data_IF_930202345319
#
_entry.id   IF_930202345319
#
_cell.length_a   1.000
_cell.length_b   1.000
_cell.length_c   1.000
_cell.angle_alpha   90.00
_cell.angle_beta   90.00
_cell.angle_gamma   90.00
#
_symmetry.space_group_name_H-M   'P 1'
#
loop_
_entity.id
_entity.type
_entity.pdbx_description
1 polymer ?
#
# COMPACT_ATOMS: atom_id res chain seq x y z
N UNK A 1 1.11 1.81 -11.59
CA UNK A 1 1.66 3.52 -11.66
C UNK A 1 0.73 4.12 -12.49
N UNK A 2 0.04 5.15 -11.98
CA UNK A 2 -1.47 5.89 -12.51
C UNK A 2 -0.73 6.32 -14.00
N UNK A 3 -0.89 6.31 -14.99
CA UNK A 3 -0.07 6.42 -16.51
C UNK A 3 -0.85 8.06 -16.52
N UNK A 4 -2.33 8.22 -16.12
CA UNK A 4 -2.56 9.31 -16.67
C UNK A 4 -2.09 10.51 -15.73
N UNK A 5 -1.94 10.30 -14.23
CA UNK A 5 -1.02 11.36 -13.48
C UNK A 5 0.47 11.68 -13.79
N UNK A 6 0.67 10.79 -14.37
CA UNK A 6 2.42 11.03 -14.73
C UNK A 6 2.29 11.30 -16.17
N UNK A 7 1.48 11.64 -17.41
CA UNK A 7 0.81 12.11 -18.53
C UNK A 7 0.76 13.20 -17.94
N UNK A 8 -0.25 14.00 -16.87
CA UNK A 8 -0.34 15.34 -16.61
C UNK A 8 0.97 16.32 -15.98
N UNK A 9 1.46 15.42 -15.01
CA UNK A 9 2.55 16.02 -15.07
C UNK A 9 3.91 16.29 -16.31
N UNK A 10 3.78 15.62 -17.68
CA UNK A 10 4.36 15.24 -18.60
C UNK A 10 3.79 17.07 -19.31
N UNK A 11 2.53 16.72 -19.69
CA UNK A 11 1.40 17.88 -20.26
C UNK A 11 2.49 19.11 -19.51
N UNK A 12 1.68 19.11 -18.03
CA UNK A 12 2.32 20.18 -17.35
C UNK A 12 3.62 20.97 -17.74
N UNK A 13 5.06 20.00 -18.16
CA UNK A 13 6.04 20.19 -18.20
C UNK A 13 6.19 20.85 -19.56
N UNK A 14 5.92 19.92 -20.63
CA UNK A 14 5.83 20.38 -21.96
C UNK A 14 4.61 21.80 -22.51
N UNK A 15 3.65 22.18 -21.69
CA UNK A 15 3.12 23.25 -21.56
C UNK A 15 3.92 24.65 -20.93
N UNK A 16 4.68 24.62 -20.39
CA UNK A 16 5.55 25.80 -20.49
C UNK A 16 5.49 26.70 -21.58
N UNK A 17 5.02 27.39 -21.49
CA UNK A 17 5.13 28.78 -22.12
C UNK A 17 5.52 29.58 -21.25
N UNK A 18 6.56 30.24 -21.16
CA UNK A 18 7.19 31.56 -20.52
C UNK A 18 5.98 32.51 -20.84
N UNK A 19 4.93 32.92 -19.68
CA UNK A 19 3.80 33.99 -19.72
C UNK A 19 4.99 35.03 -19.83
N UNK A 20 5.94 35.36 -19.46
CA UNK A 20 6.70 36.68 -18.71
C UNK A 20 8.17 36.44 -18.23
N UNK A 21 9.09 36.77 -18.69
CA UNK A 21 10.43 37.16 -18.33
C UNK A 21 10.31 38.16 -17.31
N UNK A 22 10.60 38.15 -15.98
CA UNK A 22 10.61 39.02 -15.15
C UNK A 22 12.11 39.86 -14.63
N UNK A 23 13.27 39.00 -14.64
CA UNK A 23 14.40 39.67 -14.60
C UNK A 23 15.61 39.58 -16.03
N UNK A 24 16.04 40.10 -16.23
CA UNK A 24 17.53 40.56 -17.27
C UNK A 24 18.77 40.35 -16.18
N UNK A 25 19.41 39.34 -16.54
CA UNK A 25 20.68 38.33 -16.26
C UNK A 25 21.28 39.20 -14.81
N UNK A 26 21.16 38.67 -13.94
CA UNK A 26 21.97 38.86 -12.60
C UNK A 26 20.88 38.78 -12.06
N UNK A 27 19.75 39.24 -11.52
CA UNK A 27 19.05 39.01 -10.14
C UNK A 27 18.87 37.67 -9.22
N UNK A 28 18.98 38.18 -8.10
CA UNK A 28 19.50 37.44 -6.63
C UNK A 28 18.50 36.44 -6.69
N UNK A 29 18.86 34.91 -6.83
CA UNK A 29 17.33 34.05 -6.74
C UNK A 29 17.05 33.72 -5.55
N UNK A 30 17.83 34.23 -4.48
CA UNK A 30 17.49 34.13 -3.37
C UNK A 30 16.06 34.90 -3.10
N UNK A 31 15.84 35.78 -3.62
CA UNK A 31 14.85 36.39 -3.72
C UNK A 31 13.07 36.24 -4.32
N UNK A 32 13.43 35.14 -4.83
CA UNK A 32 12.73 34.23 -5.83
C UNK A 32 12.22 32.72 -5.29
N UNK A 33 13.27 32.95 -4.07
CA UNK A 33 13.09 31.05 -3.44
C UNK A 33 13.48 30.11 -4.24
N UNK A 34 14.28 30.84 -5.57
CA UNK A 34 15.31 29.75 -6.20
C UNK A 34 16.52 28.72 -6.12
N UNK A 35 16.80 29.24 -4.69
CA UNK A 35 18.15 28.86 -4.47
C UNK A 35 17.14 27.35 -3.21
N UNK A 36 16.40 27.92 -2.81
CA UNK A 36 15.30 26.67 -2.18
C UNK A 36 14.06 26.27 -2.92
N UNK A 37 14.13 25.43 -3.95
CA UNK A 37 12.70 26.01 -4.72
C UNK A 37 12.04 24.59 -4.10
N UNK A 38 10.32 24.95 -4.52
CA UNK A 38 9.50 24.21 -3.99
C UNK A 38 9.74 23.26 -4.98
N UNK A 39 9.72 23.03 -5.90
CA UNK A 39 9.72 21.90 -7.01
C UNK A 39 11.08 22.27 -8.06
N UNK A 40 11.60 20.82 -8.32
CA UNK A 40 13.06 20.78 -9.21
C UNK A 40 12.27 19.51 -10.38
N UNK A 41 12.06 19.79 -10.97
CA UNK A 41 11.72 19.12 -12.53
C UNK A 41 13.01 18.76 -13.47
N UNK A 42 13.29 17.86 -13.96
CA UNK A 42 13.99 17.86 -15.39
C UNK A 42 13.39 16.64 -16.08
N UNK A 43 12.87 17.30 -17.11
CA UNK A 43 12.69 16.82 -18.27
C UNK A 43 13.61 16.03 -19.30
N UNK A 44 13.33 14.18 -19.64
CA UNK A 44 14.64 13.55 -20.26
C UNK A 44 13.46 13.48 -21.79
N UNK A 45 14.70 14.21 -22.83
CA UNK A 45 14.79 13.86 -24.11
C UNK A 45 14.65 12.29 -25.07
N UNK A 46 13.67 12.17 -25.82
CA UNK A 46 14.23 10.71 -26.06
C UNK A 46 15.32 10.71 -27.23
N UNK A 47 15.93 11.64 -27.58
CA UNK A 47 17.58 12.05 -28.01
C UNK A 47 18.47 11.87 -26.83
N UNK A 48 17.77 11.91 -25.72
CA UNK A 48 18.88 12.10 -24.24
C UNK A 48 19.20 13.25 -23.90
N UNK A 49 18.84 14.29 -24.66
CA UNK A 49 18.46 15.96 -23.83
C UNK A 49 18.29 16.01 -22.73
N UNK A 50 18.47 17.09 -22.08
CA UNK A 50 17.98 16.95 -20.42
C UNK A 50 17.72 18.52 -20.34
N UNK A 51 16.23 18.90 -19.99
CA UNK A 51 15.93 20.24 -19.30
C UNK A 51 15.83 20.43 -18.29
N UNK A 52 16.15 21.46 -17.01
CA UNK A 52 16.05 21.46 -15.75
C UNK A 52 15.55 22.77 -15.55
N UNK A 53 14.20 22.56 -14.66
CA UNK A 53 13.24 23.76 -14.14
C UNK A 53 13.66 23.60 -12.81
N UNK A 54 13.39 24.91 -12.11
CA UNK A 54 13.55 24.79 -10.57
C UNK A 54 12.20 25.79 -10.83
N UNK A 55 11.35 25.74 -9.84
CA UNK A 55 9.72 26.46 -9.11
C UNK A 55 10.36 27.00 -7.95
N UNK A 56 10.54 28.54 -7.95
CA UNK A 56 10.77 28.91 -6.56
C UNK A 56 9.13 29.55 -5.96
N UNK A 57 9.17 30.72 -5.21
CA UNK A 57 8.27 31.00 -4.24
C UNK A 57 6.87 31.64 -4.86
N UNK A 58 5.48 31.53 -4.39
CA UNK A 58 4.03 32.11 -5.15
C UNK A 58 4.67 33.63 -4.99
N UNK A 59 3.85 33.91 -5.95
CA UNK A 59 4.04 35.55 -6.79
C UNK A 59 1.89 35.44 -6.11
N UNK A 60 1.61 35.87 -5.33
CA UNK A 60 -0.50 36.25 -5.34
C UNK A 60 -0.38 37.57 -6.00
N UNK A 61 0.06 38.38 -6.41
CA UNK A 61 0.29 39.54 -7.02
C UNK A 61 -0.41 39.10 -8.42
N UNK A 62 0.46 37.92 -8.87
CA UNK A 62 0.27 37.73 -10.68
C UNK A 62 -0.48 36.15 -10.22
N UNK A 63 -0.57 35.93 -9.52
CA UNK A 63 -1.01 34.40 -9.39
C UNK A 63 -0.39 33.24 -10.15
N UNK A 64 0.98 33.81 -9.99
CA UNK A 64 1.84 33.03 -10.92
C UNK A 64 3.21 32.50 -10.07
N UNK A 65 3.97 31.51 -10.03
CA UNK A 65 5.34 30.98 -9.36
C UNK A 65 6.45 31.52 -10.22
N UNK A 66 7.71 31.56 -9.25
CA UNK A 66 8.80 32.04 -10.20
C UNK A 66 9.29 30.78 -10.53
N UNK A 67 10.23 30.69 -12.15
CA UNK A 67 10.57 29.65 -12.31
C UNK A 67 12.47 30.31 -12.79
N UNK A 68 13.20 29.35 -12.82
CA UNK A 68 14.55 29.27 -13.53
C UNK A 68 14.46 28.07 -14.78
N UNK A 69 15.70 28.28 -15.89
CA UNK A 69 16.06 27.43 -16.33
C UNK A 69 17.31 27.07 -16.28
N UNK A 70 17.85 25.82 -16.07
CA UNK A 70 18.98 25.31 -16.03
C UNK A 70 19.85 26.00 -16.97
N UNK A 71 20.82 26.62 -17.31
CA UNK A 71 21.74 27.18 -17.73
C UNK A 71 21.53 28.53 -18.19
N UNK A 72 20.47 29.17 -17.87
CA UNK A 72 20.02 30.23 -18.15
C UNK A 72 19.81 31.53 -17.19
N UNK A 73 20.56 32.60 -17.34
CA UNK A 73 20.61 33.82 -16.27
C UNK A 73 19.00 34.78 -15.87
N UNK A 74 18.21 33.91 -16.67
CA UNK A 74 16.35 34.19 -16.77
C UNK A 74 15.90 34.05 -15.57
N UNK A 75 14.85 35.03 -14.96
CA UNK A 75 13.82 34.64 -14.17
C UNK A 75 12.32 34.45 -15.06
N UNK A 76 11.26 33.30 -14.76
CA UNK A 76 10.04 33.68 -15.26
C UNK A 76 8.66 33.25 -14.69
N UNK A 77 8.04 33.88 -14.92
CA UNK A 77 6.54 33.70 -14.41
C UNK A 77 6.25 32.21 -14.83
N UNK A 78 5.24 31.30 -14.42
CA UNK A 78 4.42 30.49 -14.30
C UNK A 78 3.40 30.55 -14.16
N UNK A 79 2.01 30.15 -14.57
CA UNK A 79 0.69 30.59 -14.03
C UNK A 79 0.47 29.11 -13.20
N UNK A 80 0.05 29.09 -11.84
CA UNK A 80 -0.47 28.42 -10.99
C UNK A 80 -0.84 26.72 -11.58
N UNK A 81 -1.37 27.11 -12.36
CA UNK A 81 -2.28 25.55 -12.83
C UNK A 81 -0.90 24.62 -13.62
N UNK A 82 0.43 24.90 -14.26
CA UNK A 82 1.26 24.24 -14.54
C UNK A 82 2.36 23.28 -13.08
N UNK A 83 1.70 24.14 -12.09
CA UNK A 83 2.27 23.82 -10.96
C UNK A 83 1.57 22.53 -10.18
N UNK A 84 0.10 22.59 -10.69
CA UNK A 84 -0.72 21.42 -9.87
C UNK A 84 -0.47 20.17 -9.75
N UNK A 85 0.25 19.58 -10.99
CA UNK A 85 0.20 17.95 -10.99
C UNK A 85 1.84 17.95 -10.56
N UNK A 86 2.92 18.67 -10.55
CA UNK A 86 4.04 18.50 -9.47
C UNK A 86 3.70 18.09 -8.15
N UNK A 87 2.52 18.86 -7.39
CA UNK A 87 1.87 18.63 -5.89
C UNK A 87 1.69 17.14 -6.23
N UNK A 88 1.46 16.12 -6.70
CA UNK A 88 1.19 14.46 -6.78
C UNK A 88 2.46 13.61 -5.94
N UNK A 89 1.82 12.98 -5.28
CA UNK A 89 2.25 12.33 -4.05
C UNK A 89 2.63 10.83 -4.74
N UNK A 90 4.06 10.82 -3.90
CA UNK A 90 4.15 8.89 -4.50
C UNK A 90 2.76 8.00 -4.48
N UNK A 91 1.92 8.70 -3.35
CA UNK A 91 0.72 7.75 -3.03
C UNK A 91 -0.59 8.10 -4.32
N UNK A 92 -0.42 9.14 -4.96
CA UNK A 92 -0.83 9.38 -6.05
C UNK A 92 -0.39 8.64 -7.90
N UNK A 93 0.91 8.67 -7.40
CA UNK A 93 1.48 8.12 -8.92
C UNK A 93 1.28 6.49 -8.49
N UNK A 94 0.97 5.49 -7.64
CA UNK A 94 1.35 4.50 -7.28
C UNK A 94 -0.05 3.61 -7.70
N UNK A 95 -0.65 2.46 -8.25
CA UNK A 95 -1.34 1.94 -8.34
C UNK A 95 -1.85 0.86 -7.20
N UNK A 96 -2.39 0.49 -6.74
CA UNK A 96 -2.49 -0.45 -5.58
C UNK A 96 -2.70 -1.90 -5.84
N UNK A 97 -1.97 -2.55 -5.42
CA UNK A 97 -2.10 -4.33 -6.23
C UNK A 97 -3.11 -4.59 -5.63
N UNK A 98 -3.71 -5.68 -6.80
CA UNK A 98 -4.87 -6.30 -6.63
C UNK A 98 -4.52 -8.36 -6.83
N UNK A 99 -4.52 -8.45 -5.75
CA UNK A 99 -4.60 -10.12 -6.16
C UNK A 99 -5.05 -10.43 -7.65
N UNK A 100 -4.28 -10.84 -8.42
CA UNK A 100 -5.05 -11.29 -9.32
C UNK A 100 -5.66 -12.78 -9.17
N UNK A 101 -7.26 -12.69 -9.58
CA UNK A 101 -8.01 -14.12 -9.55
C UNK A 101 -7.59 -14.92 -10.72
N UNK A 102 -7.37 -16.50 -10.56
CA UNK A 102 -7.36 -17.19 -11.69
C UNK A 102 -8.41 -16.71 -12.72
N UNK A 103 -8.00 -17.20 -13.78
CA UNK A 103 -9.19 -17.31 -14.96
C UNK A 103 -10.45 -18.08 -14.60
N UNK A 104 -10.54 -19.18 -14.55
CA UNK A 104 -11.73 -20.09 -13.44
C UNK A 104 -12.01 -19.76 -12.29
N UNK A 105 -11.17 -18.60 -11.53
CA UNK A 105 -11.72 -18.00 -10.20
C UNK A 105 -11.36 -19.11 -9.08
N UNK A 106 -12.27 -19.66 -8.30
CA UNK A 106 -12.27 -20.66 -7.10
C UNK A 106 -12.38 -22.19 -7.72
N UNK A 107 -12.81 -22.59 -9.17
CA UNK A 107 -12.53 -23.56 -9.76
C UNK A 107 -11.09 -24.20 -10.04
N UNK A 108 -9.91 -23.33 -10.14
CA UNK A 108 -8.93 -22.79 -10.72
C UNK A 108 -8.09 -23.85 -9.33
N UNK A 109 -8.32 -23.52 -8.05
CA UNK A 109 -7.65 -23.78 -7.16
C UNK A 109 -7.42 -25.10 -6.94
N UNK A 110 -6.41 -25.45 -6.23
CA UNK A 110 -6.24 -27.08 -5.82
C UNK A 110 -5.88 -26.72 -4.61
N UNK A 111 -5.51 -25.80 -3.86
CA UNK A 111 -5.45 -26.02 -2.45
C UNK A 111 -4.95 -24.63 -2.11
N UNK A 112 -5.72 -24.30 -0.84
CA UNK A 112 -5.15 -22.73 -0.07
C UNK A 112 -4.34 -23.21 1.18
N UNK A 113 -3.30 -22.61 1.50
CA UNK A 113 -2.00 -23.22 3.24
C UNK A 113 -2.13 -21.69 3.54
N UNK A 114 -2.51 -21.56 4.95
CA UNK A 114 -1.93 -20.77 5.94
C UNK A 114 -1.25 -21.22 7.14
N UNK A 115 0.15 -20.54 6.78
CA UNK A 115 1.50 -21.25 7.71
C UNK A 115 1.47 -20.25 9.08
N UNK A 116 1.37 -19.91 10.21
CA UNK A 116 1.89 -18.90 10.94
C UNK A 116 3.38 -19.35 11.55
N UNK A 117 3.46 -18.22 12.18
CA UNK A 117 5.03 -17.93 12.89
C UNK A 117 5.38 -19.26 13.48
N UNK A 118 4.42 -19.36 14.71
CA UNK A 118 4.87 -20.68 15.95
C UNK A 118 4.66 -21.93 14.96
N UNK A 119 4.43 -22.13 14.08
CA UNK A 119 4.38 -23.36 13.50
C UNK A 119 2.96 -24.41 13.17
N UNK A 120 1.68 -23.33 13.85
CA UNK A 120 0.52 -23.75 13.15
C UNK A 120 0.00 -23.42 11.88
N UNK A 121 -0.70 -24.42 11.81
CA UNK A 121 -1.72 -23.38 10.33
C UNK A 121 -2.49 -24.77 9.84
N UNK A 122 -2.81 -25.02 8.71
CA UNK A 122 -3.53 -25.65 7.85
C UNK A 122 -3.37 -25.52 6.35
N UNK A 123 -4.15 -26.43 6.15
CA UNK A 123 -4.50 -26.37 4.40
C UNK A 123 -5.70 -26.99 4.09
N UNK A 124 -6.54 -26.27 3.14
CA UNK A 124 -7.32 -26.61 2.34
C UNK A 124 -6.77 -27.55 1.12
N UNK A 125 -7.67 -28.91 0.61
CA UNK A 125 -7.03 -29.02 -0.72
C UNK A 125 -8.24 -29.62 -1.19
N UNK A 126 -7.81 -29.71 -2.79
CA UNK A 126 -9.13 -30.61 -3.45
C UNK A 126 -9.41 -31.85 -3.89
N UNK A 127 -10.03 -31.95 -3.69
CA UNK A 127 -10.34 -33.82 -3.57
C UNK A 127 -11.62 -33.63 -4.89
N UNK A 128 -10.69 -34.11 -5.79
CA UNK A 128 -11.86 -34.28 -6.96
C UNK A 128 -12.49 -35.40 -6.70
N UNK A 129 -13.86 -35.14 -7.58
CA UNK A 129 -15.15 -35.88 -7.74
C UNK A 129 -14.83 -37.13 -8.18
N UNK A 130 -15.18 -38.41 -8.02
CA UNK A 130 -15.15 -40.08 -8.89
C UNK A 130 -16.24 -39.24 -10.01
N UNK A 131 -15.87 -39.95 -10.72
CA UNK A 131 -16.83 -40.18 -12.25
C UNK A 131 -17.36 -41.18 -11.87
N UNK A 132 -18.35 -42.29 -11.66
CA UNK A 132 -19.43 -43.61 -12.40
C UNK A 132 -18.75 -44.06 -13.10
N UNK A 133 -18.29 -45.31 -13.45
CA UNK A 133 -18.02 -46.06 -14.25
C UNK A 133 -19.09 -46.87 -14.70
N UNK A 134 -19.73 -46.92 -16.06
CA UNK A 134 -20.96 -47.41 -16.58
C UNK A 134 -20.99 -48.86 -15.73
N UNK A 135 -21.87 -49.11 -15.04
CA UNK A 135 -22.30 -50.72 -14.93
C UNK A 135 -21.75 -50.61 -13.31
N UNK A 136 -20.98 -49.93 -12.32
CA UNK A 136 -20.44 -50.35 -11.14
C UNK A 136 -21.50 -50.52 -9.94
N UNK A 137 -22.72 -49.25 -10.23
CA UNK A 137 -23.73 -48.93 -9.50
C UNK A 137 -23.14 -47.09 -8.45
N UNK A 138 -21.86 -46.88 -8.99
CA UNK A 138 -21.85 -45.56 -7.70
C UNK A 138 -22.47 -44.44 -8.62
N UNK A 139 -22.45 -43.23 -7.70
CA UNK A 139 -23.24 -42.39 -8.14
C UNK A 139 -21.31 -41.43 -8.29
N UNK A 140 -21.92 -40.46 -8.78
CA UNK A 140 -21.28 -39.44 -9.64
C UNK A 140 -21.14 -38.51 -8.22
N UNK A 141 -19.80 -38.39 -7.93
CA UNK A 141 -19.64 -37.14 -6.48
C UNK A 141 -18.96 -36.18 -7.03
N UNK A 142 -19.40 -34.69 -6.76
CA UNK A 142 -18.80 -33.47 -7.29
C UNK A 142 -17.04 -33.27 -6.16
N UNK A 143 -16.53 -32.34 -7.19
CA UNK A 143 -15.32 -32.24 -6.43
C UNK A 143 -16.02 -31.68 -4.91
N UNK A 144 -15.06 -31.62 -3.69
CA UNK A 144 -14.88 -31.71 -2.65
C UNK A 144 -13.91 -31.12 -2.00
N UNK A 145 -14.01 -30.47 -0.92
CA UNK A 145 -12.30 -29.95 0.05
C UNK A 145 -12.09 -30.37 1.30
N UNK A 146 -11.13 -31.16 1.46
CA UNK A 146 -10.58 -31.38 2.49
C UNK A 146 -9.59 -30.63 3.54
N UNK A 147 -10.21 -31.00 4.65
CA UNK A 147 -8.78 -29.82 5.88
C UNK A 147 -7.51 -30.94 6.35
N UNK A 148 -6.87 -30.01 6.53
CA UNK A 148 -5.72 -30.56 7.23
C UNK A 148 -4.84 -29.53 8.03
N UNK A 149 -4.41 -29.98 9.44
CA UNK A 149 -3.24 -28.69 9.99
C UNK A 149 -2.12 -28.98 9.32
N UNK A 150 -1.00 -28.19 9.78
CA UNK A 150 0.28 -28.40 9.30
C UNK A 150 1.03 -29.62 9.41
N UNK A 151 0.58 -29.82 10.73
CA UNK A 151 0.86 -31.44 11.29
C UNK A 151 1.35 -32.91 10.77
N UNK A 152 0.48 -32.64 9.74
CA UNK A 152 -0.54 -33.39 8.93
C UNK A 152 -1.65 -34.23 9.45
N UNK A 153 -2.41 -33.68 10.58
CA UNK A 153 -3.51 -34.25 10.95
C UNK A 153 -4.76 -33.63 9.93
N UNK A 154 -5.44 -34.79 9.49
CA UNK A 154 -6.49 -34.34 8.80
C UNK A 154 -7.90 -34.51 9.35
N UNK A 155 -8.73 -33.19 9.14
CA UNK A 155 -10.22 -33.42 9.54
C UNK A 155 -10.87 -34.26 9.16
N UNK A 156 -11.49 -34.64 9.17
CA UNK A 156 -12.80 -35.11 9.02
C UNK A 156 -13.95 -34.28 8.46
N UNK A 157 -14.44 -34.04 7.51
CA UNK A 157 -15.72 -33.57 7.13
C UNK A 157 -15.46 -33.17 5.79
N UNK A 158 -16.36 -32.46 5.30
CA UNK A 158 -16.53 -31.71 3.82
C UNK A 158 -15.83 -29.89 3.92
N UNK A 159 -15.33 -29.23 3.45
CA UNK A 159 -14.84 -27.82 3.84
C UNK A 159 -15.27 -26.89 2.63
N UNK A 160 -15.63 -27.41 1.68
CA UNK A 160 -15.90 -26.62 0.58
C UNK A 160 -16.28 -25.25 0.71
N UNK A 161 -17.15 -24.97 1.80
CA UNK A 161 -17.77 -23.50 1.99
C UNK A 161 -16.97 -23.54 2.38
N UNK A 162 -15.87 -23.37 3.42
CA UNK A 162 -14.95 -22.88 4.01
C UNK A 162 -13.53 -22.44 3.13
N UNK A 163 -13.34 -23.31 2.25
CA UNK A 163 -12.30 -23.08 1.65
C UNK A 163 -12.84 -21.90 0.27
N UNK A 164 -14.18 -21.74 -0.05
CA UNK A 164 -14.63 -20.90 -0.74
C UNK A 164 -14.58 -19.35 -0.31
N UNK A 165 -15.15 -19.20 1.39
CA UNK A 165 -15.07 -18.34 1.88
C UNK A 165 -13.82 -17.39 2.09
N UNK A 166 -12.86 -18.50 2.55
CA UNK A 166 -11.15 -18.12 2.38
C UNK A 166 -11.06 -17.46 1.10
N UNK A 167 -11.20 -18.26 0.07
CA UNK A 167 -11.19 -17.48 -1.07
C UNK A 167 -11.95 -15.81 -1.92
N UNK A 168 -13.00 -16.00 -1.40
CA UNK A 168 -13.77 -14.65 -1.42
C UNK A 168 -13.24 -13.53 -0.27
N UNK A 169 -13.32 -13.76 0.72
CA UNK A 169 -12.05 -13.01 2.42
C UNK A 169 -10.76 -12.44 1.37
N UNK A 170 -9.57 -13.50 0.68
CA UNK A 170 -8.94 -13.29 0.15
C UNK A 170 -8.90 -12.67 -0.73
N UNK A 171 -9.35 -12.61 -2.11
CA UNK A 171 -9.40 -12.19 -3.41
C UNK A 171 -10.58 -10.42 -3.24
N UNK A 172 -11.12 -10.53 -2.32
CA UNK A 172 -12.12 -9.53 -1.76
C UNK A 172 -11.47 -8.26 -1.42
N UNK A 173 -9.73 -8.55 -0.51
CA UNK A 173 -9.08 -7.65 -0.21
C UNK A 173 -8.57 -6.63 -0.75
N UNK A 174 -8.55 -5.45 -0.59
CA UNK A 174 -8.14 -4.95 -1.35
C UNK A 174 -7.75 -3.38 -0.13
N UNK A 175 -6.09 -3.86 0.07
CA UNK A 175 -5.55 -2.43 0.90
C UNK A 175 -5.40 -1.36 0.16
N UNK A 176 -5.53 -0.56 0.45
CA UNK A 176 -5.20 1.24 0.04
C UNK A 176 -4.08 1.91 0.74
N UNK A 177 -4.04 1.74 2.40
CA UNK A 177 -3.04 2.38 2.95
C UNK A 177 -1.60 1.60 2.69
N UNK A 178 -0.56 2.07 2.29
CA UNK A 178 0.59 2.01 2.26
C UNK A 178 2.11 2.55 2.72
N UNK A 179 3.05 1.96 3.04
CA UNK A 179 4.10 2.33 3.69
C UNK A 179 5.24 2.73 2.81
N UNK A 180 5.46 1.45 1.81
CA UNK A 180 6.70 1.18 0.90
C UNK A 180 6.54 0.79 -0.19
N UNK A 181 7.02 1.16 -0.93
CA UNK A 181 7.54 1.13 -2.60
C UNK A 181 8.50 0.46 -2.70
N UNK A 182 8.76 -0.51 -3.58
CA UNK A 182 9.95 -1.68 -4.09
C UNK A 182 10.71 -1.93 -3.56
N UNK A 183 9.94 -2.50 -2.37
CA UNK A 183 10.61 -3.22 -1.25
C UNK A 183 11.19 -4.90 -2.09
N UNK A 184 12.44 -5.06 -1.65
CA UNK A 184 13.35 -6.05 -2.75
C UNK A 184 13.70 -7.41 -2.10
N UNK A 185 14.69 -6.66 -1.40
CA UNK A 185 15.70 -7.60 -0.34
C UNK A 185 15.50 -7.67 1.27
N UNK A 186 16.22 -8.62 1.55
CA UNK A 186 15.56 -9.40 3.13
C UNK A 186 15.86 -8.43 3.92
N UNK A 187 16.70 -7.70 3.76
CA UNK A 187 17.11 -6.40 4.81
C UNK A 187 15.83 -5.03 5.22
N UNK A 188 15.45 -5.13 3.48
CA UNK A 188 14.55 -3.93 3.44
C UNK A 188 12.76 -4.89 4.22
N UNK A 189 12.10 -5.69 3.81
CA UNK A 189 11.53 -7.50 4.17
C UNK A 189 12.09 -7.19 5.84
N UNK A 190 12.89 -7.18 6.84
CA UNK A 190 12.84 -7.48 7.81
C UNK A 190 12.74 -5.94 8.73
N UNK A 191 12.47 -5.41 7.87
CA UNK A 191 12.50 -3.62 8.49
C UNK A 191 10.57 -3.79 9.20
N UNK A 192 9.92 -4.63 8.38
CA UNK A 192 8.34 -4.82 8.48
C UNK A 192 8.05 -6.40 8.65
N UNK A 193 8.95 -6.84 9.38
CA UNK A 193 9.05 -8.25 9.74
C UNK A 193 8.69 -9.39 8.69
N UNK A 194 8.75 -9.23 7.41
CA UNK A 194 8.02 -9.92 6.62
C UNK A 194 9.24 -10.72 5.70
N UNK A 195 10.46 -11.13 6.55
CA UNK A 195 11.61 -11.64 6.14
C UNK A 195 11.28 -13.08 7.11
N UNK A 196 10.28 -12.72 8.57
CA UNK A 196 9.98 -13.71 8.95
C UNK A 196 8.49 -13.47 9.80
N UNK A 197 7.47 -13.98 8.72
CA UNK A 197 6.30 -13.14 8.57
C UNK A 197 5.50 -14.27 10.14
N UNK A 198 4.49 -13.12 10.15
CA UNK A 198 3.86 -13.60 11.94
C UNK A 198 2.65 -14.89 10.93
N UNK A 199 2.38 -14.58 9.58
CA UNK A 199 1.70 -15.58 8.86
C UNK A 199 1.99 -15.52 7.45
N UNK A 200 2.26 -16.78 6.82
CA UNK A 200 1.80 -17.00 4.99
C UNK A 200 0.88 -17.59 4.37
N UNK A 201 0.61 -17.02 3.45
CA UNK A 201 -1.09 -17.29 3.01
C UNK A 201 -0.52 -17.90 1.52
N UNK A 202 -0.72 -19.25 1.09
CA UNK A 202 -0.32 -19.62 -0.16
C UNK A 202 -1.00 -20.66 -0.92
N UNK A 203 -1.72 -20.09 -2.40
CA UNK A 203 -2.54 -20.41 -3.00
C UNK A 203 -2.66 -21.14 -4.00
N UNK A 204 -2.40 -22.26 -4.70
CA UNK A 204 -2.02 -23.16 -5.25
C UNK A 204 -3.38 -23.13 -6.52
N UNK A 205 -3.31 -22.78 -7.66
CA UNK A 205 -3.93 -23.12 -8.87
C UNK A 205 -3.62 -23.50 -10.04
N UNK A 206 -4.84 -24.21 -10.95
CA UNK A 206 -4.49 -24.01 -12.23
C UNK A 206 -4.51 -22.61 -13.35
N UNK A 207 -3.75 -22.59 -14.19
CA UNK A 207 -4.21 -21.31 -15.13
C UNK A 207 -3.72 -21.66 -16.51
N UNK A 208 -4.37 -21.12 -17.31
CA UNK A 208 -4.00 -21.30 -18.73
C UNK A 208 -3.16 -20.16 -19.35
N UNK A 209 -2.29 -20.81 -20.09
CA UNK A 209 -1.54 -20.36 -20.63
C UNK A 209 -1.40 -20.40 -22.00
N UNK A 210 -1.55 -19.48 -22.89
CA UNK A 210 -2.09 -19.35 -24.54
C UNK A 210 -0.46 -18.75 -24.90
N UNK A 211 0.01 -20.30 -25.48
CA UNK A 211 1.70 -19.83 -26.50
C UNK A 211 1.23 -19.56 -27.79
N UNK A 212 1.57 -18.02 -28.33
CA UNK A 212 1.48 -18.50 -29.75
C UNK A 212 2.67 -18.22 -30.40
N UNK A 213 2.46 -19.20 -31.15
CA UNK A 213 4.03 -19.53 -32.15
C UNK A 213 4.70 -18.11 -32.63
N UNK A 214 5.77 -18.20 -33.30
CA UNK A 214 6.33 -17.36 -34.24
C UNK A 214 6.39 -17.66 -36.02
N UNK A 215 5.85 -19.11 -35.71
CA UNK A 215 5.56 -19.11 -36.94
C UNK A 215 3.85 -18.97 -36.93
N UNK A 216 3.11 -19.04 -38.34
CA UNK A 216 1.41 -18.50 -38.36
C UNK A 216 0.67 -19.66 -37.99
N UNK A 217 1.53 -20.91 -37.35
CA UNK A 217 0.70 -21.82 -36.68
C UNK A 217 -0.56 -21.48 -35.54
N UNK A 218 -1.80 -22.06 -35.13
CA UNK A 218 -2.47 -21.54 -34.26
C UNK A 218 -2.06 -21.65 -32.88
N UNK A 219 -2.79 -20.71 -31.51
CA UNK A 219 -1.85 -20.48 -30.74
C UNK A 219 -2.51 -22.33 -29.89
N UNK A 220 -1.56 -22.19 -28.84
CA UNK A 220 -1.37 -23.86 -28.26
C UNK A 220 -1.83 -23.08 -26.82
N UNK A 221 -2.96 -23.95 -26.16
CA UNK A 221 -3.62 -23.55 -24.51
C UNK A 221 -2.78 -24.76 -23.98
N UNK A 222 -2.09 -24.59 -22.56
CA UNK A 222 -1.34 -25.25 -21.92
C UNK A 222 -2.25 -24.95 -20.80
N UNK A 223 -2.40 -25.54 -19.71
CA UNK A 223 -2.44 -25.70 -18.37
C UNK A 223 -0.94 -25.88 -17.32
N UNK A 224 -0.68 -24.47 -16.51
CA UNK A 224 0.06 -24.78 -15.73
C UNK A 224 -0.26 -24.46 -14.13
N UNK A 225 0.51 -25.18 -13.19
CA UNK A 225 0.26 -24.83 -11.83
C UNK A 225 1.18 -23.61 -11.15
N UNK A 226 0.17 -22.73 -11.00
CA UNK A 226 0.84 -21.89 -10.47
C UNK A 226 0.33 -20.91 -8.62
N UNK A 227 1.29 -20.35 -7.85
CA UNK A 227 1.04 -19.95 -6.65
C UNK A 227 0.85 -18.80 -6.39
N UNK A 228 0.55 -18.11 -5.57
CA UNK A 228 0.28 -16.74 -5.25
C UNK A 228 0.14 -16.91 -3.78
N UNK A 229 1.28 -15.65 -3.15
CA UNK A 229 1.52 -15.36 -1.86
C UNK A 229 1.29 -14.09 -1.35
N UNK A 230 0.89 -14.20 -0.27
CA UNK A 230 0.69 -13.25 1.26
C UNK A 230 1.57 -13.50 2.26
N UNK A 231 2.37 -12.57 2.64
CA UNK A 231 2.87 -12.37 3.96
C UNK A 231 2.44 -11.43 4.81
N UNK A 232 2.35 -11.85 6.17
CA UNK A 232 1.59 -10.83 7.01
C UNK A 232 3.00 -10.93 7.84
N UNK A 233 3.40 -9.54 8.22
CA UNK A 233 4.77 -9.31 8.79
C UNK A 233 4.50 -9.53 10.34
N UNK A 234 5.45 -9.70 11.22
CA UNK A 234 5.49 -10.30 12.61
C UNK A 234 5.31 -8.74 13.28
N UNK A 235 5.71 -7.56 13.06
CA UNK A 235 5.99 -6.47 13.15
C UNK A 235 4.44 -6.01 13.50
N UNK A 236 4.45 -5.75 14.77
CA UNK A 236 3.38 -4.15 14.64
C UNK A 236 3.49 -2.95 14.23
N UNK A 237 3.27 -2.21 13.58
CA UNK A 237 3.14 -1.01 13.25
C UNK A 237 3.65 -0.11 14.68
N UNK A 238 3.77 0.78 14.56
CA UNK A 238 4.11 1.95 15.78
C UNK A 238 2.78 2.70 15.26
N UNK A 239 1.76 2.85 16.90
CA UNK A 239 0.86 4.01 16.21
C UNK A 239 1.14 5.17 16.32
N UNK A 240 1.80 5.80 15.10
CA UNK A 240 1.35 7.22 15.16
C UNK A 240 0.79 7.84 15.90
N UNK A 241 1.14 8.63 16.59
CA UNK A 241 0.36 9.92 17.23
C UNK A 241 -0.13 11.27 16.44
N UNK A 242 -1.10 11.27 16.66
CA UNK A 242 -1.85 12.14 15.56
C UNK A 242 -0.95 13.24 15.32
N UNK A 243 0.13 13.57 14.21
CA UNK A 243 0.72 14.80 13.45
C UNK A 243 -0.34 16.09 14.26
N UNK A 244 0.35 16.75 15.10
CA UNK A 244 -0.22 17.96 15.55
C UNK A 244 0.71 18.97 15.07
N UNK A 245 -0.28 19.56 14.25
CA UNK A 245 0.15 20.71 12.94
C UNK A 245 0.03 22.01 13.98
N UNK A 246 1.61 21.96 14.63
CA UNK A 246 1.75 23.54 15.02
C UNK A 246 3.56 23.17 15.12
N UNK A 247 4.21 24.05 14.45
CA UNK A 247 4.43 25.66 14.33
C UNK A 247 6.05 25.84 14.74
N UNK A 248 6.32 26.19 13.32
CA UNK A 248 7.33 27.67 14.03
C UNK A 248 8.62 27.31 14.97
N UNK A 249 9.76 26.83 14.59
CA UNK A 249 11.31 27.18 15.56
C UNK A 249 11.31 28.39 15.43
N UNK A 250 11.10 29.60 16.46
CA UNK A 250 11.81 30.33 16.78
C UNK A 250 12.71 30.64 17.94
N UNK A 251 13.92 30.60 17.97
CA UNK A 251 15.23 30.83 19.24
C UNK A 251 14.59 32.01 20.18
N UNK A 252 14.24 31.54 21.16
CA UNK A 252 14.17 32.45 22.15
C UNK A 252 15.85 32.62 22.89
N UNK A 253 15.91 33.79 22.56
CA UNK A 253 17.00 34.39 23.53
C UNK A 253 16.40 35.12 24.35
N UNK A 254 17.30 35.69 25.54
CA UNK A 254 17.14 36.76 26.66
C UNK A 254 15.61 36.37 28.15
N UNK A 255 16.97 36.75 29.21
CA UNK A 255 16.65 37.43 30.34
C UNK A 255 16.11 36.65 31.39
N UNK A 256 16.54 36.27 32.26
CA UNK A 256 16.74 36.42 33.91
C UNK A 256 16.20 37.65 34.30
N UNK A 257 15.24 37.71 35.01
CA UNK A 257 15.06 38.71 36.43
C UNK A 257 13.78 38.24 36.90
N UNK A 258 13.36 38.10 37.99
CA UNK A 258 12.69 38.65 38.91
C UNK A 258 10.77 38.46 38.96
N UNK A 259 10.24 38.80 40.36
CA UNK A 259 10.27 37.70 41.72
C UNK A 259 8.66 38.22 41.94
N UNK A 260 8.14 37.65 42.94
CA UNK A 260 6.85 38.23 44.06
C UNK A 260 5.68 37.90 43.25
N UNK A 261 4.55 37.17 43.82
CA UNK A 261 4.85 36.27 45.15
C UNK A 261 3.35 35.91 45.70
N UNK A 262 3.14 34.94 46.55
CA UNK A 262 2.06 34.01 47.55
C UNK A 262 0.47 34.11 46.84
N UNK A 263 0.82 32.91 47.05
CA UNK A 263 0.10 31.98 47.95
C UNK A 263 -1.49 32.38 49.09
N UNK A 264 -2.47 32.23 49.68
CA UNK A 264 -3.19 31.06 49.26
C UNK A 264 -4.69 31.53 49.67
N UNK A 265 -5.59 30.35 49.42
CA UNK A 265 -7.12 29.78 50.20
C UNK A 265 -7.85 29.93 49.39
N UNK A 266 -9.20 28.94 49.83
CA UNK A 266 -9.55 27.58 50.17
C UNK A 266 -10.80 27.56 50.16
N UNK A 267 -10.79 26.05 50.16
CA UNK A 267 -12.57 25.80 49.99
C UNK A 267 -12.65 24.66 49.60
N UNK A 268 -12.35 23.39 50.01
CA UNK A 268 -13.08 22.22 49.59
C UNK A 268 -14.49 22.41 50.23
N UNK A 269 -16.07 21.47 50.17
CA UNK A 269 -16.21 20.30 49.37
C UNK A 269 -17.66 20.23 49.63
N UNK A 270 -17.97 18.59 49.07
CA UNK A 270 -18.69 18.19 48.44
C UNK A 270 -19.72 18.64 47.06
N UNK A 271 -19.78 16.98 46.67
CA UNK A 271 -20.05 15.85 46.94
C UNK A 271 -21.09 14.61 45.85
N UNK A 272 -20.87 14.06 45.34
CA UNK A 272 -21.30 13.40 44.71
C UNK A 272 -20.69 12.72 42.81
N UNK A 273 -20.09 11.86 42.47
CA UNK A 273 -19.66 11.61 41.52
C UNK A 273 -20.22 10.09 41.72
N UNK A 274 -21.22 10.17 40.50
CA UNK A 274 -21.47 8.95 40.07
C UNK A 274 -20.20 8.38 38.96
N UNK A 275 -19.54 7.91 38.79
CA UNK A 275 -19.06 6.77 38.34
C UNK A 275 -19.67 6.26 37.35
N UNK A 276 -20.07 6.46 36.06
CA UNK A 276 -20.02 6.11 34.77
C UNK A 276 -18.61 5.81 34.55
N UNK A 277 -18.23 4.85 34.76
CA UNK A 277 -16.97 3.96 33.98
C UNK A 277 -17.77 3.40 32.62
N UNK A 278 -17.77 4.78 31.76
CA UNK A 278 -17.40 4.16 29.85
C UNK A 278 -16.13 4.10 30.09
N UNK A 279 -15.74 2.98 30.04
CA UNK A 279 -14.69 1.77 29.66
C UNK A 279 -14.72 2.23 27.83
N UNK A 280 -13.76 3.14 27.04
CA UNK A 280 -14.12 2.73 25.72
C UNK A 280 -13.29 1.40 25.50
N UNK A 281 -14.17 1.17 25.38
CA UNK A 281 -14.34 -0.50 23.81
C UNK A 281 -13.25 -0.09 23.54
N UNK A 282 -11.94 0.53 23.08
CA UNK A 282 -10.78 0.39 22.18
C UNK A 282 -10.24 -0.53 22.21
N UNK A 283 -10.69 -1.81 21.44
CA UNK A 283 -9.92 -2.94 21.09
C UNK A 283 -9.41 -2.29 20.11
N UNK A 284 -7.96 -1.64 19.93
CA UNK A 284 -6.99 -1.18 18.78
C UNK A 284 -6.91 -2.39 18.28
N UNK A 285 -7.96 -2.72 17.19
CA UNK A 285 -7.37 -3.47 15.90
C UNK A 285 -5.92 -3.79 15.50
N UNK A 286 -5.42 -4.44 16.21
CA UNK A 286 -4.20 -4.83 15.65
C UNK A 286 -3.62 -4.60 14.20
N UNK A 287 -2.91 -3.37 13.58
CA UNK A 287 -2.70 -3.76 12.54
C UNK A 287 -1.45 -3.94 12.03
N UNK A 288 -1.28 -4.75 11.02
CA UNK A 288 0.01 -5.83 10.04
C UNK A 288 1.09 -5.04 8.93
N UNK A 289 1.75 -5.02 8.99
CA UNK A 289 2.41 -4.84 7.89
C UNK A 289 1.98 -6.46 6.47
N UNK A 290 1.70 -6.16 5.03
CA UNK A 290 1.29 -7.21 4.59
C UNK A 290 2.27 -7.14 3.17
N UNK A 291 2.51 -7.49 2.46
CA UNK A 291 3.15 -7.66 1.12
C UNK A 291 2.20 -8.95 0.14
N UNK A 292 1.67 -8.91 -1.17
CA UNK A 292 1.55 -9.73 -2.00
C UNK A 292 2.39 -9.93 -2.70
N UNK A 293 2.50 -11.22 -3.88
CA UNK A 293 3.59 -12.24 -4.46
C UNK A 293 4.40 -11.30 -5.31
N UNK A 294 3.96 -10.11 -5.80
CA UNK A 294 4.34 -9.04 -6.91
C UNK A 294 5.13 -8.23 -6.11
N UNK A 295 5.64 -8.24 -4.91
CA UNK A 295 6.62 -7.73 -3.53
C UNK A 295 6.96 -6.34 -3.67
N UNK A 296 5.88 -5.34 -4.94
CA UNK A 296 6.40 -4.31 -5.17
C UNK A 296 5.61 -3.36 -3.78
N UNK A 297 4.92 -3.89 -3.40
CA UNK A 297 4.05 -2.64 -1.78
C UNK A 297 3.50 -3.00 -0.41
N UNK A 298 4.55 -2.71 0.40
CA UNK A 298 3.97 -2.92 1.93
C UNK A 298 2.64 -2.18 1.67
N UNK A 299 1.73 -3.12 2.10
CA UNK A 299 0.63 -2.28 2.95
C UNK A 299 0.69 -2.35 4.62
N UNK A 300 -0.33 -1.68 5.04
CA UNK A 300 -0.66 -1.75 6.71
C UNK A 300 -2.21 -1.79 6.62
N UNK A 301 -2.45 -1.97 7.30
CA UNK A 301 -4.08 -2.85 7.50
C UNK A 301 -4.70 -3.57 8.47
N UNK A 302 -5.37 -3.48 9.21
CA UNK A 302 -6.22 -4.11 10.59
C UNK A 302 -6.06 -5.85 10.36
N UNK A 303 -5.74 -6.38 10.73
CA UNK A 303 -5.25 -7.78 11.22
C UNK A 303 -7.24 -8.22 11.17
N UNK A 304 -7.78 -8.04 11.68
CA UNK A 304 -9.09 -7.97 11.70
C UNK A 304 -9.95 -8.36 10.13
N UNK A 305 -9.33 -7.77 9.37
CA UNK A 305 -9.66 -7.16 7.83
C UNK A 305 -9.46 -8.68 7.26
N UNK A 306 -8.98 -9.21 7.40
CA UNK A 306 -8.13 -10.73 7.28
C UNK A 306 -8.81 -11.93 8.23
N UNK A 307 -9.45 -11.88 9.48
CA UNK A 307 -9.62 -12.84 10.08
C UNK A 307 -10.11 -14.05 9.54
N UNK A 308 -11.18 -13.72 8.69
CA UNK A 308 -11.91 -15.18 8.04
C UNK A 308 -10.48 -16.48 7.73
N UNK A 309 -9.71 -15.55 7.26
CA UNK A 309 -8.58 -16.12 6.50
C UNK A 309 -7.63 -16.55 7.57
N UNK A 310 -7.60 -16.16 9.03
CA UNK A 310 -6.25 -16.07 9.92
C UNK A 310 -7.14 -17.13 10.52
N UNK A 311 -7.98 -16.94 11.03
CA UNK A 311 -8.70 -18.33 12.07
C UNK A 311 -8.53 -19.93 11.67
N UNK A 312 -7.90 -19.82 12.80
CA UNK A 312 -8.39 -21.46 12.93
C UNK A 312 -9.37 -22.52 12.41
N UNK A 313 -9.28 -22.78 11.57
CA UNK A 313 -10.99 -23.37 11.02
C UNK A 313 -11.49 -24.81 12.72
N UNK A 314 -12.61 -23.59 12.49
CA UNK A 314 -13.60 -24.44 13.68
C UNK A 314 -14.28 -25.54 13.65
N UNK A 315 -14.11 -26.86 14.16
CA UNK A 315 -14.22 -28.27 13.76
C UNK A 315 -15.73 -28.54 14.76
N UNK A 316 -16.54 -29.00 14.50
CA UNK A 316 -17.40 -29.29 15.77
C UNK A 316 -17.69 -31.25 15.42
#
# INVERSE_FOLDING_TARGET
>A
MHQDRAKDIAAAVTSVSADRRVAEAGADSSEYGLDSPLYTVTAKYSGGAEMTFRIGSYNRHTDSYYMSIAGEDAVYLVGKTMTSPLGYTMKDLIVNETLTEPDEKFKALTAVKVAFSDGTGFRYSLVPGKTAESGDGSEDTGDTWALSLLDGTAIKGDFSKKAEALYDALFGYKPTDWVAYGVKTDEQLKEYGLDAPYAEITVYYNDTVVITPDDSSAPITKTVEKTLTVRIGSLVPAESEPDGETGTSEPAESGTTAESGTTAESGETDGTSAADNDAPDSETAEKRYFIFDSGKIVYISKLSDLSAVLELPEWE
#
